data_IF_145378539198
#
_entry.id   IF_145378539198
#
_cell.length_a   1.000
_cell.length_b   1.000
_cell.length_c   1.000
_cell.angle_alpha   90.00
_cell.angle_beta   90.00
_cell.angle_gamma   90.00
#
_symmetry.space_group_name_H-M   'P 1'
#
loop_
_entity.id
_entity.type
_entity.pdbx_description
1 polymer ?
#
# COMPACT_ATOMS: atom_id res chain seq x y z
N UNK A 1 -39.42 -7.65 -15.26
CA UNK A 1 -38.54 -8.49 -14.40
C UNK A 1 -37.31 -8.06 -14.97
N UNK A 2 -36.98 -9.28 -16.33
CA UNK A 2 -35.66 -9.29 -16.50
C UNK A 2 -34.58 -8.02 -17.16
N UNK A 3 -35.52 -6.67 -17.89
CA UNK A 3 -34.56 -5.81 -18.08
C UNK A 3 -34.29 -5.13 -16.59
N UNK A 4 -34.83 -5.09 -15.80
CA UNK A 4 -34.51 -4.27 -14.30
C UNK A 4 -33.21 -5.33 -13.93
N UNK A 5 -33.27 -6.49 -13.83
CA UNK A 5 -31.87 -7.24 -13.27
C UNK A 5 -30.51 -7.10 -14.31
N UNK A 6 -30.87 -6.91 -15.75
CA UNK A 6 -29.98 -6.66 -16.56
C UNK A 6 -29.42 -5.18 -16.13
N UNK A 7 -29.97 -4.17 -16.11
CA UNK A 7 -29.41 -2.81 -15.75
C UNK A 7 -28.88 -2.78 -14.27
N UNK A 8 -29.01 -3.51 -13.19
CA UNK A 8 -28.24 -3.68 -11.73
C UNK A 8 -26.76 -4.62 -12.49
N UNK A 9 -27.12 -5.47 -13.18
CA UNK A 9 -25.52 -5.87 -13.95
C UNK A 9 -24.69 -5.11 -14.57
N UNK A 10 -25.36 -4.56 -15.68
CA UNK A 10 -24.44 -3.58 -16.10
C UNK A 10 -23.87 -2.45 -14.79
N UNK A 11 -25.05 -1.72 -13.96
CA UNK A 11 -24.29 -0.88 -13.13
C UNK A 11 -23.04 -1.35 -12.00
N UNK A 12 -23.06 -2.79 -11.53
CA UNK A 12 -22.17 -3.29 -10.85
C UNK A 12 -21.18 -3.40 -11.84
N UNK A 13 -21.17 -3.99 -12.91
CA UNK A 13 -20.04 -3.69 -13.15
C UNK A 13 -18.97 -2.71 -14.12
N UNK A 14 -19.39 -1.22 -14.29
CA UNK A 14 -19.71 -0.50 -14.13
C UNK A 14 -18.88 0.17 -13.15
N UNK A 15 -19.64 0.26 -11.89
CA UNK A 15 -18.77 0.26 -10.41
C UNK A 15 -17.56 -0.26 -10.44
N UNK A 16 -17.39 -1.55 -10.82
CA UNK A 16 -16.62 -2.61 -10.66
C UNK A 16 -15.47 -2.24 -11.54
N UNK A 17 -15.61 -2.05 -12.67
CA UNK A 17 -14.39 -1.40 -13.68
C UNK A 17 -14.32 0.30 -13.02
N UNK A 18 -14.90 0.77 -12.75
CA UNK A 18 -14.59 2.18 -12.27
C UNK A 18 -14.06 2.40 -10.96
N UNK A 19 -14.10 1.23 -10.01
CA UNK A 19 -13.35 0.97 -8.85
C UNK A 19 -11.74 0.62 -8.87
N UNK A 20 -11.53 -0.70 -9.68
CA UNK A 20 -10.55 -0.73 -10.02
C UNK A 20 -9.75 0.21 -10.73
N UNK A 21 -10.27 0.73 -12.23
CA UNK A 21 -9.02 1.71 -12.47
C UNK A 21 -8.80 2.69 -12.00
N UNK A 22 -9.87 3.12 -10.83
CA UNK A 22 -8.98 3.92 -9.36
C UNK A 22 -8.39 3.77 -8.36
N UNK A 23 -7.78 2.20 -7.98
CA UNK A 23 -7.29 1.60 -7.52
C UNK A 23 -5.90 1.49 -7.96
N UNK A 24 -5.86 1.14 -9.17
CA UNK A 24 -4.59 0.89 -10.21
C UNK A 24 -3.83 2.43 -9.97
N UNK A 25 -4.67 3.90 -10.51
CA UNK A 25 -4.20 5.16 -10.59
C UNK A 25 -3.70 5.56 -9.19
N UNK A 26 -3.50 4.78 -7.91
CA UNK A 26 -3.23 5.30 -7.20
C UNK A 26 -2.32 4.59 -6.58
N UNK A 27 -2.28 3.14 -6.88
CA UNK A 27 -1.11 2.45 -6.13
C UNK A 27 -0.04 2.92 -7.23
N UNK A 28 -0.60 2.99 -8.81
CA UNK A 28 1.40 3.79 -9.77
C UNK A 28 1.48 5.36 -9.27
N UNK A 29 0.68 6.41 -8.44
CA UNK A 29 1.07 7.38 -7.70
C UNK A 29 1.97 6.94 -6.62
N UNK A 30 1.59 5.92 -5.93
CA UNK A 30 2.45 5.38 -4.39
C UNK A 30 3.73 5.30 -4.84
N UNK A 31 3.63 4.24 -6.32
CA UNK A 31 5.21 3.38 -6.74
C UNK A 31 5.75 4.45 -7.21
N UNK A 32 5.18 5.46 -8.06
CA UNK A 32 6.49 6.66 -8.59
C UNK A 32 6.67 7.46 -7.36
N UNK A 33 5.71 8.06 -6.56
CA UNK A 33 6.57 8.54 -5.05
C UNK A 33 7.29 8.33 -4.41
N UNK A 34 6.94 6.61 -4.60
CA UNK A 34 8.07 5.84 -3.42
C UNK A 34 9.57 6.16 -4.24
N UNK A 35 9.49 5.50 -5.83
CA UNK A 35 11.09 5.65 -6.04
C UNK A 35 11.72 6.78 -6.49
N UNK A 36 11.45 7.63 -6.10
CA UNK A 36 11.57 9.23 -6.22
C UNK A 36 12.30 9.64 -4.48
N UNK A 37 12.09 8.63 -3.89
CA UNK A 37 13.05 9.15 -2.65
C UNK A 37 13.87 8.94 -2.26
N UNK A 38 14.32 9.56 -1.56
CA UNK A 38 15.95 8.88 -1.09
C UNK A 38 16.20 8.85 0.57
N UNK A 39 15.92 7.88 1.17
CA UNK A 39 15.61 7.22 2.92
C UNK A 39 17.21 7.03 3.40
N UNK A 40 17.00 7.52 4.74
CA UNK A 40 18.37 7.13 5.11
C UNK A 40 17.88 6.03 5.72
N UNK A 41 18.39 4.45 5.80
CA UNK A 41 18.48 3.68 6.09
C UNK A 41 19.21 2.91 6.97
N UNK A 42 18.79 2.78 8.09
CA UNK A 42 20.60 2.53 9.10
C UNK A 42 21.59 3.83 9.19
N UNK A 43 21.31 4.86 9.22
CA UNK A 43 22.27 5.41 8.69
C UNK A 43 22.79 5.92 7.61
N UNK A 44 22.26 4.87 6.37
CA UNK A 44 22.91 5.33 5.17
C UNK A 44 21.68 5.80 4.58
N UNK A 45 21.76 7.17 3.44
CA UNK A 45 21.02 7.36 2.30
C UNK A 45 21.20 6.48 1.18
N UNK A 46 20.06 6.15 1.11
CA UNK A 46 20.04 5.21 -0.22
C UNK A 46 18.71 5.65 -1.44
N UNK A 47 18.85 5.50 -2.67
CA UNK A 47 17.86 5.14 -3.53
C UNK A 47 16.64 4.27 -3.32
N UNK A 48 15.61 4.89 -2.60
CA UNK A 48 14.23 3.74 -2.29
C UNK A 48 13.79 2.77 -3.41
N UNK A 49 14.47 3.06 -4.75
CA UNK A 49 14.30 2.53 -6.01
C UNK A 49 15.31 0.56 -5.63
N UNK A 50 16.22 0.84 -4.71
CA UNK A 50 16.91 0.12 -4.42
C UNK A 50 16.56 -0.83 -3.27
N UNK A 51 15.44 -0.63 -2.94
CA UNK A 51 14.76 -0.82 -1.81
C UNK A 51 13.92 -2.53 -2.74
N UNK A 52 13.76 -3.42 -2.08
CA UNK A 52 12.77 -4.58 -2.52
C UNK A 52 11.88 -4.50 -1.71
N UNK A 53 10.55 -4.33 -1.98
CA UNK A 53 9.34 -3.95 -1.29
C UNK A 53 8.87 -5.70 -1.89
N UNK A 54 9.28 -6.08 -0.56
CA UNK A 54 8.33 -7.83 0.07
C UNK A 54 7.25 -7.74 0.24
N UNK A 55 6.52 -7.00 1.19
CA UNK A 55 5.44 -6.80 1.59
C UNK A 55 4.44 -5.43 1.36
N UNK A 56 2.93 -5.35 0.85
CA UNK A 56 1.98 -4.11 1.07
C UNK A 56 1.31 -4.73 1.82
N UNK A 57 0.80 -3.69 2.70
CA UNK A 57 -0.35 -3.79 3.50
C UNK A 57 -1.29 -2.96 2.77
N UNK A 58 -3.09 -3.41 2.96
CA UNK A 58 -3.61 -2.37 2.62
C UNK A 58 -3.57 -1.36 2.63
N UNK A 59 -3.62 -0.35 1.42
CA UNK A 59 -3.76 1.08 1.46
C UNK A 59 -5.26 1.40 1.93
N UNK A 60 -5.09 2.43 2.99
CA UNK A 60 -6.22 3.51 3.15
C UNK A 60 -5.91 4.48 2.42
N UNK A 61 -7.40 4.66 1.51
CA UNK A 61 -7.68 6.34 0.56
C UNK A 61 -8.91 6.50 0.71
N UNK A 62 -8.91 8.03 0.84
CA UNK A 62 -9.91 8.93 0.74
C UNK A 62 -10.05 9.48 -0.53
N UNK A 63 -11.48 9.34 -0.71
CA UNK A 63 -11.30 10.15 -1.96
C UNK A 63 -13.12 11.59 -2.21
N UNK A 64 -12.19 12.32 -2.74
CA UNK A 64 -13.60 13.13 -2.89
C UNK A 64 -14.60 12.98 -3.95
N UNK A 65 -15.18 14.31 -4.24
CA UNK A 65 -15.70 14.49 -5.80
C UNK A 65 -15.34 15.19 -6.49
N UNK A 66 -15.21 15.20 -7.67
CA UNK A 66 -14.71 14.23 -8.24
C UNK A 66 -14.26 13.17 -8.68
N UNK A 67 -13.59 12.42 -7.56
CA UNK A 67 -12.67 11.31 -7.61
C UNK A 67 -11.19 11.56 -7.67
N UNK A 68 -11.20 12.18 -7.16
CA UNK A 68 -9.64 13.40 -6.63
C UNK A 68 -9.74 12.38 -5.77
N UNK A 69 -8.44 12.07 -4.82
CA UNK A 69 -7.62 11.43 -3.58
C UNK A 69 -8.17 13.01 -3.01
N UNK A 70 -8.02 12.84 -1.53
CA UNK A 70 -8.06 13.30 -0.49
C UNK A 70 -7.12 13.00 0.94
N UNK A 71 -7.44 11.87 1.20
CA UNK A 71 -6.01 11.42 1.84
C UNK A 71 -5.60 9.64 1.42
N UNK A 72 -4.17 9.71 1.62
CA UNK A 72 -3.85 8.50 1.69
C UNK A 72 -2.99 7.71 2.93
N UNK A 73 -2.93 7.12 3.36
CA UNK A 73 -2.43 6.16 4.09
C UNK A 73 -1.79 4.67 3.49
N UNK A 74 -0.56 4.63 3.24
CA UNK A 74 -0.10 3.13 2.72
C UNK A 74 1.31 3.05 3.59
N UNK A 75 0.91 1.95 3.73
CA UNK A 75 2.56 0.81 4.99
C UNK A 75 2.94 -0.11 3.89
N UNK A 76 4.55 -0.02 3.68
CA UNK A 76 4.92 -1.03 2.93
C UNK A 76 6.33 -1.43 3.52
N UNK A 77 6.55 -2.95 3.52
CA UNK A 77 7.72 -3.21 4.03
C UNK A 77 8.66 -3.42 2.79
N UNK A 78 9.62 -3.11 2.87
CA UNK A 78 11.21 -3.15 2.24
C UNK A 78 12.66 -3.58 3.03
N UNK A 79 13.33 -4.48 2.24
CA UNK A 79 14.31 -5.41 2.38
C UNK A 79 15.35 -4.66 1.87
N UNK A 80 16.20 -4.12 2.02
CA UNK A 80 17.78 -4.17 1.49
C UNK A 80 18.29 -5.43 1.12
N UNK A 81 19.40 -5.03 -0.04
CA UNK A 81 20.11 -6.36 -0.18
C UNK A 81 20.98 -6.83 0.46
N UNK A 82 21.68 -6.01 1.79
CA UNK A 82 22.28 -6.32 3.14
C UNK A 82 21.30 -6.96 3.94
N UNK A 83 19.69 -7.57 3.60
CA UNK A 83 19.18 -8.14 4.67
C UNK A 83 18.08 -6.97 5.44
N UNK A 84 18.70 -6.17 5.19
CA UNK A 84 18.36 -4.87 6.74
C UNK A 84 16.72 -4.64 6.39
N UNK A 85 15.54 -4.67 7.48
CA UNK A 85 14.48 -4.11 7.01
C UNK A 85 13.89 -3.08 7.47
N UNK A 86 12.98 -2.14 6.50
CA UNK A 86 12.16 -0.78 6.33
C UNK A 86 11.17 -0.99 6.38
N UNK A 87 10.24 -0.38 7.52
CA UNK A 87 8.54 0.29 7.07
C UNK A 87 8.99 1.63 6.42
N UNK A 88 8.35 1.43 5.14
CA UNK A 88 7.93 2.91 4.30
C UNK A 88 6.60 3.25 4.56
N UNK A 89 5.92 4.13 5.31
CA UNK A 89 4.74 5.18 5.98
C UNK A 89 4.56 5.59 4.61
N UNK A 90 4.10 5.90 3.70
CA UNK A 90 3.41 7.19 2.72
C UNK A 90 2.15 7.90 3.49
N UNK A 91 1.97 9.07 3.67
CA UNK A 91 0.88 9.86 4.36
C UNK A 91 0.74 10.68 2.89
N UNK A 92 -0.16 11.25 2.95
CA UNK A 92 -0.64 12.24 1.66
C UNK A 92 -2.00 12.79 2.40
N UNK A 93 -2.07 14.10 2.05
CA UNK A 93 -3.25 15.03 2.62
C UNK A 93 -3.67 15.59 1.19
N UNK A 94 -4.56 15.85 0.69
CA UNK A 94 -5.11 16.91 0.12
C UNK A 94 -5.34 18.10 0.19
N UNK A 95 -5.27 19.30 -0.19
CA UNK A 95 -6.23 20.39 -0.25
C UNK A 95 -7.36 20.47 0.05
N UNK A 96 -8.09 20.90 0.90
CA UNK A 96 -9.54 20.43 1.05
C UNK A 96 -10.53 22.13 0.70
N UNK A 97 -9.80 22.87 -0.09
CA UNK A 97 -9.92 24.04 0.02
C UNK A 97 -10.17 24.92 -1.13
N UNK A 98 -8.99 24.20 -2.39
CA UNK A 98 -8.71 25.00 -3.40
C UNK A 98 -9.36 23.70 -4.39
N UNK A 99 -10.32 23.06 -3.85
CA UNK A 99 -10.52 21.77 -5.01
C UNK A 99 -11.50 22.39 -5.89
N UNK A 100 -11.01 23.30 -6.76
CA UNK A 100 -11.36 24.21 -7.88
C UNK A 100 -11.21 23.61 -9.27
N UNK A 101 -11.81 22.80 -9.57
CA UNK A 101 -11.96 22.24 -11.61
C UNK A 101 -10.36 21.36 -11.64
N UNK A 102 -9.80 21.15 -10.95
CA UNK A 102 -8.01 20.64 -11.51
C UNK A 102 -8.46 19.64 -10.51
N UNK A 103 -7.87 18.63 -10.44
CA UNK A 103 -7.69 17.45 -9.89
C UNK A 103 -6.80 17.61 -8.78
N UNK A 104 -7.34 17.43 -7.54
CA UNK A 104 -6.48 17.95 -6.05
C UNK A 104 -4.97 16.71 -6.34
N UNK A 105 -4.10 17.97 -6.23
CA UNK A 105 -2.70 17.69 -5.85
C UNK A 105 -2.37 16.58 -4.87
N UNK A 106 -2.49 15.83 -4.12
CA UNK A 106 -2.07 15.04 -2.80
C UNK A 106 -0.27 15.25 -3.04
N UNK A 107 -0.20 15.72 -1.85
CA UNK A 107 1.42 15.69 -1.82
C UNK A 107 1.78 14.82 -0.71
N UNK A 108 2.42 13.68 -1.35
CA UNK A 108 2.36 12.01 -0.60
C UNK A 108 4.05 12.19 0.16
N UNK A 109 4.36 11.72 1.37
CA UNK A 109 5.36 12.15 2.14
C UNK A 109 5.49 10.94 2.53
N UNK A 110 6.56 10.06 2.70
CA UNK A 110 7.20 9.17 2.97
C UNK A 110 7.85 8.99 4.34
N UNK A 111 7.40 8.35 5.03
CA UNK A 111 8.38 8.24 6.68
C UNK A 111 9.19 7.06 6.70
N UNK A 112 9.99 6.97 7.03
CA UNK A 112 11.06 5.41 6.93
C UNK A 112 11.14 5.17 8.60
N UNK A 113 11.16 4.20 8.69
CA UNK A 113 11.52 2.98 9.85
C UNK A 113 12.75 2.01 9.86
N UNK A 114 14.22 2.23 9.90
CA UNK A 114 14.35 0.89 10.13
C UNK A 114 14.20 0.27 11.30
N UNK A 115 13.71 -1.19 10.81
CA UNK A 115 13.45 -2.50 11.66
C UNK A 115 14.03 -3.21 11.59
N UNK A 116 14.13 -3.69 13.50
CA UNK A 116 14.91 -5.50 13.13
C UNK A 116 13.65 -6.42 12.53
N UNK A 117 14.65 -7.48 11.81
CA UNK A 117 13.83 -8.80 11.82
C UNK A 117 13.02 -9.38 12.69
N UNK A 118 13.28 -9.51 13.84
CA UNK A 118 12.04 -9.89 15.17
C UNK A 118 10.98 -8.78 14.96
N UNK A 119 11.10 -7.91 14.31
CA UNK A 119 9.69 -6.85 14.85
C UNK A 119 9.23 -6.71 13.14
N UNK A 120 10.06 -7.31 12.45
CA UNK A 120 9.09 -7.59 10.99
C UNK A 120 8.56 -8.52 11.02
N UNK A 121 9.00 -9.65 11.35
CA UNK A 121 8.03 -11.15 11.87
C UNK A 121 6.39 -10.78 12.54
N UNK A 122 6.91 -10.03 13.55
CA UNK A 122 5.74 -9.71 14.42
C UNK A 122 4.74 -9.31 13.85
N UNK A 123 4.97 -8.10 12.60
CA UNK A 123 4.36 -7.82 11.99
C UNK A 123 3.44 -8.15 10.81
N UNK A 124 4.20 -9.11 10.08
CA UNK A 124 3.46 -9.86 9.53
C UNK A 124 3.00 -11.46 10.16
N UNK A 125 2.92 -11.36 11.36
CA UNK A 125 2.40 -12.64 12.16
C UNK A 125 1.26 -12.86 11.88
N UNK A 126 0.42 -11.69 11.85
CA UNK A 126 -1.10 -11.45 11.36
C UNK A 126 -1.44 -11.76 9.89
N UNK A 127 -1.03 -12.09 8.79
CA UNK A 127 -0.85 -12.06 7.36
C UNK A 127 0.33 -13.60 7.09
N UNK A 128 -0.01 -14.72 7.49
CA UNK A 128 0.45 -15.75 7.18
C UNK A 128 1.29 -16.26 5.73
N UNK A 129 0.51 -15.53 4.88
CA UNK A 129 0.73 -16.20 3.44
C UNK A 129 1.88 -14.68 3.67
N UNK A 130 1.82 -13.66 3.80
CA UNK A 130 2.83 -13.24 3.43
C UNK A 130 4.16 -13.20 4.70
N UNK A 131 3.88 -13.47 5.42
CA UNK A 131 5.23 -14.39 6.22
C UNK A 131 5.97 -15.35 5.55
N UNK A 132 4.87 -16.24 5.14
CA UNK A 132 5.99 -17.18 4.41
C UNK A 132 6.56 -16.54 3.17
N UNK A 133 5.90 -16.08 2.16
CA UNK A 133 6.20 -15.09 1.29
C UNK A 133 7.69 -14.36 1.81
N UNK A 134 7.85 -14.17 2.85
CA UNK A 134 9.11 -13.07 2.88
C UNK A 134 9.91 -14.06 3.89
N UNK A 135 9.53 -14.84 4.86
CA UNK A 135 10.75 -15.41 5.99
C UNK A 135 10.63 -17.33 5.28
N UNK A 136 9.32 -17.99 4.56
CA UNK A 136 9.54 -19.02 4.46
C UNK A 136 8.79 -19.92 5.20
N UNK A 137 8.60 -20.07 6.42
CA UNK A 137 8.20 -20.73 7.08
C UNK A 137 7.17 -20.29 8.03
N UNK A 138 6.06 -19.98 8.37
CA UNK A 138 5.03 -19.11 8.81
C UNK A 138 5.81 -19.57 10.50
N UNK A 139 5.20 -18.76 11.54
CA UNK A 139 5.10 -19.03 12.69
C UNK A 139 4.08 -20.34 13.00
N UNK A 140 4.57 -21.58 13.39
CA UNK A 140 3.86 -22.12 13.90
C UNK A 140 2.52 -21.76 14.19
N UNK A 141 0.88 -21.83 14.49
CA UNK A 141 -0.39 -21.42 15.00
C UNK A 141 0.13 -22.07 16.20
N UNK A 142 0.14 -21.89 17.67
CA UNK A 142 0.28 -22.72 18.46
C UNK A 142 -1.25 -23.17 18.29
N UNK A 143 -1.42 -24.74 18.13
CA UNK A 143 -2.92 -25.50 18.67
C UNK A 143 -2.89 -26.13 17.27
N UNK A 144 -2.48 -26.10 16.09
CA UNK A 144 -2.62 -27.37 14.87
C UNK A 144 -1.57 -28.50 15.08
N UNK A 145 -2.39 -30.10 15.45
CA UNK A 145 -1.37 -30.85 15.62
C UNK A 145 -1.47 -31.82 13.92
N UNK A 146 0.31 -31.73 13.66
CA UNK A 146 0.58 -32.34 12.22
C UNK A 146 -0.41 -33.79 12.21
N UNK A 147 -1.53 -33.64 11.40
CA UNK A 147 -2.45 -35.03 10.91
C UNK A 147 -1.76 -35.55 9.84
#
# INVERSE_FOLDING_TARGET
MWPALVFIAVALAVFAVQRSAALNDTDDLLETSFAAQRPVVHGKEMPASKLHVVHRWRSHVVRGNPGGVMEIDANWLCRTDAGLYVVAIAVGEGDYLNASFSRPKVEIRWLWRSISEERARQLLAATPDAYREVFGTAPGVPGRPAG
#
